data_IF_821367392622
#
_entry.id   IF_821367392622
#
_cell.length_a   1.000
_cell.length_b   1.000
_cell.length_c   1.000
_cell.angle_alpha   90.00
_cell.angle_beta   90.00
_cell.angle_gamma   90.00
#
_symmetry.space_group_name_H-M   'P 1'
#
loop_
_entity.id
_entity.type
_entity.pdbx_description
1 polymer ?
#
# COMPACT_ATOMS: atom_id res chain seq x y z
N UNK A 1 35.57 -25.68 53.12
CA UNK A 1 34.92 -24.36 52.28
C UNK A 1 36.15 -23.78 51.51
N UNK A 2 35.98 -23.32 50.26
CA UNK A 2 36.26 -24.60 49.08
C UNK A 2 37.38 -24.47 48.26
N UNK A 3 37.80 -25.20 47.48
CA UNK A 3 38.83 -25.45 46.79
C UNK A 3 38.77 -25.95 45.27
N UNK A 4 39.75 -25.34 44.41
CA UNK A 4 40.46 -25.71 43.17
C UNK A 4 39.55 -25.22 41.98
N UNK A 5 39.66 -24.95 40.73
CA UNK A 5 41.06 -24.61 39.85
C UNK A 5 40.22 -24.05 39.02
N UNK A 6 41.55 -23.54 38.01
CA UNK A 6 41.66 -22.41 36.60
C UNK A 6 40.97 -23.58 35.22
N UNK A 7 40.82 -22.92 34.64
CA UNK A 7 41.36 -22.95 32.88
C UNK A 7 40.68 -21.89 32.23
N UNK A 8 41.69 -21.07 31.54
CA UNK A 8 41.89 -20.86 29.59
C UNK A 8 40.49 -20.72 28.94
N UNK A 9 40.98 -19.78 27.80
CA UNK A 9 39.93 -19.59 26.93
C UNK A 9 41.07 -20.43 25.50
N UNK A 10 40.18 -20.29 24.54
CA UNK A 10 40.78 -20.99 23.00
C UNK A 10 39.59 -20.36 21.98
N UNK A 11 40.09 -19.78 20.46
CA UNK A 11 39.98 -19.14 19.70
C UNK A 11 39.82 -20.04 18.41
N UNK A 12 39.05 -20.95 17.60
CA UNK A 12 39.55 -22.09 16.70
C UNK A 12 39.82 -21.10 15.22
N UNK A 13 40.96 -20.49 14.84
CA UNK A 13 40.67 -20.77 13.45
C UNK A 13 42.26 -21.00 12.88
N UNK A 14 42.88 -21.43 11.54
CA UNK A 14 42.59 -23.07 10.98
C UNK A 14 43.63 -24.12 10.55
N UNK A 15 43.82 -25.25 10.53
CA UNK A 15 45.21 -25.56 9.96
C UNK A 15 44.69 -26.88 8.87
N UNK A 16 45.57 -26.54 7.92
CA UNK A 16 45.64 -27.93 6.77
C UNK A 16 46.59 -29.22 6.94
N UNK A 17 45.83 -29.94 5.76
CA UNK A 17 46.47 -31.43 5.54
C UNK A 17 45.64 -32.60 5.27
N UNK A 18 45.71 -33.49 4.53
CA UNK A 18 46.51 -33.70 3.22
C UNK A 18 46.09 -34.41 1.98
N UNK A 19 46.40 -34.02 0.69
CA UNK A 19 46.71 -35.11 -0.19
C UNK A 19 46.06 -36.55 -0.49
N UNK A 20 45.15 -36.49 -1.48
CA UNK A 20 45.51 -37.69 -3.00
C UNK A 20 44.83 -36.97 -3.90
N UNK A 21 44.78 -36.96 -5.70
CA UNK A 21 46.11 -36.80 -6.13
C UNK A 21 45.27 -36.10 -7.22
N UNK A 22 46.37 -35.15 -8.17
CA UNK A 22 47.09 -35.48 -9.56
C UNK A 22 46.13 -36.65 -10.29
N UNK A 23 45.97 -35.92 -11.92
CA UNK A 23 46.65 -34.81 -12.15
C UNK A 23 45.68 -34.14 -13.62
N UNK A 24 46.15 -33.66 -14.60
CA UNK A 24 46.83 -32.77 -15.18
C UNK A 24 46.53 -31.90 -16.03
N UNK A 25 46.71 -30.73 -15.98
CA UNK A 25 47.30 -29.70 -16.92
C UNK A 25 47.09 -29.22 -18.32
N UNK A 26 46.30 -28.67 -18.99
CA UNK A 26 46.95 -27.28 -19.36
C UNK A 26 47.09 -27.38 -21.07
N UNK A 27 46.92 -25.96 -21.55
CA UNK A 27 47.73 -24.95 -21.70
C UNK A 27 46.71 -23.70 -22.60
N UNK A 28 46.62 -22.42 -22.51
CA UNK A 28 46.97 -21.64 -22.89
C UNK A 28 46.51 -21.20 -24.08
N UNK A 29 45.30 -20.38 -24.40
CA UNK A 29 45.52 -19.18 -25.38
C UNK A 29 46.38 -19.06 -26.78
N UNK A 30 45.59 -18.75 -27.60
CA UNK A 30 46.03 -18.29 -29.17
C UNK A 30 44.42 -16.93 -29.18
N UNK A 31 44.89 -15.61 -29.58
CA UNK A 31 43.90 -14.90 -30.79
C UNK A 31 43.59 -15.14 -31.83
N UNK A 32 42.35 -15.39 -32.16
CA UNK A 32 42.08 -15.35 -33.68
C UNK A 32 40.34 -14.96 -33.99
N UNK A 33 40.31 -13.77 -34.59
CA UNK A 33 39.38 -13.37 -35.92
C UNK A 33 38.07 -13.74 -35.63
N UNK A 34 37.35 -12.38 -35.71
CA UNK A 34 35.97 -12.21 -35.89
C UNK A 34 35.20 -13.66 -37.01
N UNK A 35 34.82 -14.09 -37.61
CA UNK A 35 33.76 -13.34 -38.91
C UNK A 35 32.12 -12.76 -38.45
N UNK A 36 31.88 -11.28 -39.22
CA UNK A 36 30.79 -11.38 -39.48
C UNK A 36 29.36 -12.24 -40.09
N UNK A 37 28.22 -12.21 -39.85
CA UNK A 37 26.81 -12.57 -40.50
C UNK A 37 26.12 -11.72 -40.08
N UNK A 38 25.82 -10.21 -40.11
CA UNK A 38 24.57 -10.32 -41.17
C UNK A 38 23.36 -10.84 -40.87
N UNK A 39 22.25 -9.82 -40.48
CA UNK A 39 21.00 -9.70 -40.07
C UNK A 39 20.12 -10.62 -41.26
N UNK A 40 19.31 -11.34 -40.91
CA UNK A 40 18.06 -11.71 -41.53
C UNK A 40 16.56 -11.19 -41.24
N UNK A 41 16.31 -10.19 -41.78
CA UNK A 41 14.63 -9.97 -41.31
C UNK A 41 14.03 -10.75 -42.20
N UNK A 42 12.69 -11.63 -41.26
CA UNK A 42 11.88 -11.85 -42.31
C UNK A 42 10.62 -11.70 -41.29
N UNK A 43 9.78 -11.16 -42.54
CA UNK A 43 8.64 -10.57 -41.98
C UNK A 43 7.44 -11.18 -41.49
N UNK A 44 6.56 -10.23 -40.88
CA UNK A 44 5.23 -10.54 -40.14
C UNK A 44 4.28 -11.05 -41.11
N UNK A 45 3.11 -12.01 -40.62
CA UNK A 45 2.07 -12.24 -41.38
C UNK A 45 1.07 -11.85 -41.31
N UNK A 46 0.21 -11.44 -42.55
CA UNK A 46 -0.44 -10.35 -42.48
C UNK A 46 -1.92 -10.98 -42.31
N UNK A 47 -3.25 -10.43 -41.95
CA UNK A 47 -4.62 -11.35 -41.99
C UNK A 47 -5.35 -11.17 -43.22
N UNK A 48 -5.78 -12.19 -43.98
CA UNK A 48 -6.48 -12.41 -45.03
C UNK A 48 -8.02 -11.71 -45.06
N UNK A 49 -8.07 -11.05 -45.83
CA UNK A 49 -9.48 -10.21 -46.59
C UNK A 49 -10.33 -10.97 -47.61
N UNK A 50 -11.28 -12.10 -47.44
CA UNK A 50 -12.31 -12.32 -48.20
C UNK A 50 -13.90 -12.73 -47.80
N UNK A 51 -14.99 -12.17 -48.07
CA UNK A 51 -15.25 -12.28 -49.49
C UNK A 51 -16.41 -11.51 -49.20
N UNK A 52 -16.50 -10.80 -50.59
CA UNK A 52 -17.89 -9.73 -50.59
C UNK A 52 -18.62 -10.62 -51.23
N UNK A 53 -20.12 -10.57 -50.77
CA UNK A 53 -21.12 -11.08 -51.66
C UNK A 53 -22.17 -9.79 -51.52
N UNK A 54 -22.54 -9.49 -53.10
CA UNK A 54 -23.52 -9.19 -53.39
C UNK A 54 -24.64 -10.16 -53.80
N UNK A 55 -25.77 -8.99 -53.64
CA UNK A 55 -27.38 -9.25 -54.88
C UNK A 55 -28.03 -8.10 -54.52
N UNK A 56 -28.67 -7.47 -54.93
CA UNK A 56 -30.19 -6.80 -55.54
C UNK A 56 -31.08 -7.18 -54.31
N UNK A 57 -32.20 -6.45 -53.83
CA UNK A 57 -32.89 -5.45 -54.36
C UNK A 57 -34.19 -6.22 -54.79
N UNK A 58 -35.30 -6.39 -53.65
CA UNK A 58 -36.92 -6.06 -54.02
C UNK A 58 -37.39 -5.16 -53.03
N UNK A 59 -38.15 -4.26 -53.28
CA UNK A 59 -39.22 -3.77 -53.44
C UNK A 59 -40.17 -4.05 -52.62
N UNK A 60 -41.03 -2.97 -52.24
CA UNK A 60 -42.52 -2.37 -51.87
C UNK A 60 -42.05 -1.16 -50.83
N UNK A 61 -43.38 0.21 -51.34
CA UNK A 61 -43.37 1.43 -50.74
C UNK A 61 -44.75 1.42 -50.34
N UNK A 62 -45.10 1.86 -48.80
CA UNK A 62 -45.92 3.20 -48.42
C UNK A 62 -47.38 2.71 -48.08
N UNK A 63 -48.06 3.63 -47.69
CA UNK A 63 -48.48 5.08 -46.95
C UNK A 63 -48.91 5.47 -45.85
N UNK A 64 -48.52 5.98 -44.98
CA UNK A 64 -48.83 7.29 -44.15
C UNK A 64 -49.78 7.19 -42.83
N UNK A 65 -49.06 8.17 -42.06
CA UNK A 65 -50.00 9.57 -41.49
C UNK A 65 -49.15 10.30 -40.55
N UNK A 66 -48.63 11.54 -40.68
CA UNK A 66 -48.72 12.76 -39.75
C UNK A 66 -50.02 13.55 -40.27
N UNK A 67 -49.86 14.77 -39.64
CA UNK A 67 -48.95 15.65 -38.59
C UNK A 67 -50.46 16.46 -37.77
N UNK A 68 -49.91 17.04 -37.27
CA UNK A 68 -49.66 18.30 -37.04
C UNK A 68 -49.10 19.37 -35.22
N UNK A 69 -48.61 19.92 -35.71
CA UNK A 69 -48.33 21.52 -35.55
C UNK A 69 -48.13 22.11 -34.33
N UNK A 70 -47.05 22.56 -33.48
CA UNK A 70 -46.05 23.91 -34.08
C UNK A 70 -47.30 25.17 -33.47
N UNK A 71 -46.87 25.82 -32.46
CA UNK A 71 -47.09 27.37 -32.33
C UNK A 71 -45.62 27.81 -31.52
N UNK A 72 -44.92 28.78 -32.75
CA UNK A 72 -43.84 30.19 -31.81
C UNK A 72 -45.06 31.11 -31.45
N UNK A 73 -44.89 31.71 -30.31
CA UNK A 73 -45.30 33.36 -30.27
C UNK A 73 -43.88 33.81 -29.38
N UNK A 74 -43.62 35.04 -29.93
CA UNK A 74 -42.81 35.97 -29.38
C UNK A 74 -43.05 36.67 -28.44
N UNK A 75 -41.26 37.36 -27.39
CA UNK A 75 -41.84 38.25 -26.31
C UNK A 75 -40.38 38.67 -26.07
N UNK A 76 -39.91 39.53 -26.52
CA UNK A 76 -39.38 40.37 -25.57
C UNK A 76 -39.51 41.03 -24.15
N UNK A 77 -38.35 41.34 -23.36
CA UNK A 77 -38.65 41.96 -21.88
C UNK A 77 -37.74 42.18 -21.10
N UNK A 78 -36.38 43.12 -21.35
CA UNK A 78 -35.74 43.43 -20.24
C UNK A 78 -36.13 44.11 -19.00
N UNK A 79 -35.87 43.44 -18.05
CA UNK A 79 -35.57 44.05 -16.64
C UNK A 79 -34.56 42.86 -16.27
N UNK A 80 -33.76 43.61 -15.67
CA UNK A 80 -33.03 44.71 -15.01
C UNK A 80 -32.45 44.48 -13.51
N UNK A 81 -31.06 44.17 -13.51
CA UNK A 81 -30.46 43.73 -12.11
C UNK A 81 -30.41 45.23 -11.78
N UNK A 82 -30.35 44.69 -10.21
CA UNK A 82 -30.27 45.85 -8.90
C UNK A 82 -28.80 46.27 -8.90
N UNK A 83 -27.95 47.20 -8.73
CA UNK A 83 -26.77 47.19 -8.22
C UNK A 83 -27.22 47.25 -6.51
N UNK A 84 -26.13 46.56 -5.62
CA UNK A 84 -26.18 46.84 -4.31
C UNK A 84 -25.27 48.36 -4.13
N UNK A 85 -26.02 49.19 -3.72
CA UNK A 85 -24.97 50.31 -3.06
C UNK A 85 -24.10 50.30 -1.82
N UNK A 86 -23.62 51.29 -1.85
CA UNK A 86 -22.25 51.14 -0.64
C UNK A 86 -23.16 52.03 0.51
N UNK A 87 -23.22 51.38 1.54
CA UNK A 87 -23.49 52.25 3.11
C UNK A 87 -22.35 52.31 3.97
N UNK A 88 -22.08 53.45 4.32
CA UNK A 88 -21.48 54.33 5.40
C UNK A 88 -20.59 52.87 6.08
N UNK A 89 -19.27 52.93 6.50
CA UNK A 89 -18.38 53.01 7.54
C UNK A 89 -18.64 53.43 8.31
N UNK A 90 -19.35 53.31 9.51
CA UNK A 90 -19.23 53.62 11.22
C UNK A 90 -17.61 53.52 11.97
N UNK A 91 -17.33 55.14 12.43
CA UNK A 91 -16.25 54.77 12.51
C UNK A 91 -16.31 54.64 14.48
N UNK A 92 -15.68 53.56 14.85
CA UNK A 92 -15.40 52.94 16.38
C UNK A 92 -14.63 53.56 17.54
N UNK A 93 -14.95 54.17 18.15
CA UNK A 93 -14.03 55.11 19.09
C UNK A 93 -12.98 54.48 19.76
N UNK A 94 -11.98 54.40 19.87
CA UNK A 94 -10.84 53.88 20.64
C UNK A 94 -10.66 54.51 21.98
N UNK A 95 -11.46 53.60 22.59
CA UNK A 95 -11.58 54.06 24.31
C UNK A 95 -10.43 53.81 24.58
N UNK A 96 -8.96 54.35 25.54
CA UNK A 96 -7.99 54.01 25.74
C UNK A 96 -8.14 54.25 27.36
N UNK A 97 -8.41 52.85 27.73
CA UNK A 97 -8.08 52.79 29.13
C UNK A 97 -7.10 52.40 30.25
N UNK A 98 -6.99 53.10 31.20
CA UNK A 98 -6.28 54.00 32.15
C UNK A 98 -5.80 52.53 32.60
N UNK A 99 -4.66 52.02 33.13
CA UNK A 99 -4.17 51.09 34.40
C UNK A 99 -3.84 51.65 35.59
N UNK A 100 -4.74 51.78 36.51
CA UNK A 100 -4.34 52.12 37.83
C UNK A 100 -3.76 50.85 38.93
N UNK A 101 -2.79 51.11 39.36
CA UNK A 101 -2.21 49.97 40.39
C UNK A 101 -2.18 50.41 41.66
N UNK A 102 -2.64 49.04 42.47
CA UNK A 102 -2.37 49.29 43.67
C UNK A 102 -2.84 47.73 44.02
N UNK A 103 -1.95 47.51 45.29
CA UNK A 103 -1.98 46.09 45.54
C UNK A 103 -2.66 45.42 46.89
N UNK A 104 -3.57 44.51 46.45
CA UNK A 104 -3.89 43.70 48.10
C UNK A 104 -4.03 42.20 47.45
N UNK A 105 -3.60 41.32 49.53
CA UNK A 105 -3.41 40.24 49.61
C UNK A 105 -3.64 39.21 48.76
N UNK A 106 -1.89 38.61 48.71
CA UNK A 106 -1.62 37.34 47.99
C UNK A 106 -2.11 36.42 48.82
N UNK A 107 -3.69 35.59 48.59
CA UNK A 107 -4.63 34.38 49.13
C UNK A 107 -3.91 32.79 48.93
N UNK A 108 -2.69 32.57 49.86
CA UNK A 108 -2.11 31.37 49.41
C UNK A 108 -3.64 30.30 49.12
N UNK A 109 -3.70 30.17 47.45
CA UNK A 109 -4.39 29.22 47.29
C UNK A 109 -3.34 27.85 47.03
N UNK A 110 -4.48 26.81 47.86
CA UNK A 110 -2.98 25.52 47.82
C UNK A 110 -3.20 25.32 47.07
N UNK A 111 -2.22 24.90 46.12
CA UNK A 111 -2.02 23.53 44.91
C UNK A 111 -2.57 22.33 45.10
N UNK A 112 -3.66 21.83 45.12
CA UNK A 112 -3.87 20.42 44.80
C UNK A 112 -3.27 19.86 43.54
N UNK A 113 -2.28 19.32 44.03
CA UNK A 113 -1.02 18.73 43.07
C UNK A 113 -2.14 17.61 42.62
N UNK A 114 -3.35 17.81 41.25
CA UNK A 114 -3.53 16.45 41.07
C UNK A 114 -2.81 15.32 40.36
N UNK A 115 -3.08 14.32 40.05
CA UNK A 115 -1.78 13.54 39.54
C UNK A 115 -1.60 13.77 38.38
N UNK A 116 -0.29 13.50 37.97
CA UNK A 116 0.31 14.53 36.69
C UNK A 116 -0.73 13.39 35.94
N UNK A 117 -1.06 13.98 34.13
CA UNK A 117 -0.99 12.69 33.38
C UNK A 117 0.17 11.82 33.47
N UNK A 118 -0.12 10.31 33.65
CA UNK A 118 0.85 9.45 33.63
C UNK A 118 0.86 9.36 32.11
N UNK A 119 2.38 9.79 32.04
CA UNK A 119 2.83 8.88 30.65
C UNK A 119 2.82 7.61 30.06
N UNK A 120 1.46 7.89 29.63
CA UNK A 120 1.17 6.37 29.10
C UNK A 120 2.28 5.56 28.46
N UNK A 121 3.21 4.36 29.19
CA UNK A 121 4.26 3.42 28.95
C UNK A 121 3.77 3.19 27.54
N UNK A 122 4.23 3.25 26.14
CA UNK A 122 3.89 2.90 24.77
C UNK A 122 3.77 1.34 25.04
N UNK A 123 2.93 0.39 24.93
CA UNK A 123 2.86 -0.93 24.39
C UNK A 123 4.13 -1.27 23.93
N UNK A 124 4.26 -3.09 23.93
CA UNK A 124 5.58 -3.56 23.14
C UNK A 124 5.06 -3.31 22.01
N UNK A 125 3.76 -3.67 21.54
CA UNK A 125 3.05 -3.60 19.81
C UNK A 125 4.06 -1.79 19.61
N UNK A 126 3.38 -0.87 20.34
CA UNK A 126 3.54 0.55 19.85
C UNK A 126 5.58 1.09 19.74
N UNK A 127 6.27 -0.25 20.66
CA UNK A 127 7.45 0.33 20.24
C UNK A 127 8.48 0.11 18.69
N UNK A 128 7.56 -1.30 18.29
CA UNK A 128 8.20 -1.99 17.09
C UNK A 128 7.60 -1.39 16.07
N UNK A 129 6.03 -0.82 16.45
CA UNK A 129 5.58 0.31 15.19
C UNK A 129 6.65 1.64 15.17
N UNK A 130 6.82 1.82 15.95
CA UNK A 130 7.68 3.39 16.09
C UNK A 130 9.28 2.83 15.45
N UNK A 131 9.80 1.46 15.38
CA UNK A 131 11.18 1.27 15.15
C UNK A 131 11.18 1.23 13.72
N UNK A 132 10.20 0.63 13.00
CA UNK A 132 9.95 -0.02 11.83
C UNK A 132 8.91 0.80 11.10
N UNK A 133 8.07 1.96 11.73
CA UNK A 133 7.09 2.66 11.03
C UNK A 133 5.90 1.95 10.62
N UNK A 134 5.97 0.65 10.46
CA UNK A 134 4.80 0.16 9.32
C UNK A 134 3.95 -0.78 10.69
N UNK A 135 2.47 0.17 11.05
CA UNK A 135 1.41 -0.47 11.45
C UNK A 135 0.64 -1.15 11.43
N UNK A 136 0.39 -1.53 10.40
CA UNK A 136 -0.72 -2.65 9.29
C UNK A 136 0.15 -3.22 8.31
N UNK A 137 0.04 -4.32 7.85
CA UNK A 137 0.23 -5.56 6.35
C UNK A 137 -0.54 -5.93 6.59
N UNK A 138 -1.55 -5.46 5.23
CA UNK A 138 -2.63 -6.40 4.42
C UNK A 138 -2.14 -6.46 3.13
N UNK A 139 -3.24 -7.71 2.74
CA UNK A 139 -2.95 -8.38 1.59
C UNK A 139 -4.39 -7.66 1.12
N UNK A 140 -4.92 -7.39 -0.08
CA UNK A 140 -6.11 -6.86 -0.57
C UNK A 140 -5.86 -6.73 -2.38
N UNK A 141 -6.48 -7.69 -3.13
CA UNK A 141 -6.04 -7.56 -4.48
C UNK A 141 -6.74 -6.06 -4.95
N UNK A 142 -7.24 -5.48 -4.28
CA UNK A 142 -7.67 -4.14 -5.57
C UNK A 142 -7.20 -3.05 -4.24
N UNK A 143 -5.87 -3.31 -4.06
CA UNK A 143 -5.06 -2.36 -3.44
C UNK A 143 -5.53 -1.08 -2.25
N UNK A 144 -4.64 -0.34 -2.73
CA UNK A 144 -5.88 0.99 -1.83
C UNK A 144 -7.16 1.35 -2.70
N UNK A 145 -7.98 1.07 -1.93
CA UNK A 145 -9.44 1.31 -3.16
C UNK A 145 -10.45 0.69 -1.72
N UNK A 146 -11.62 1.31 -2.36
CA UNK A 146 -12.86 1.31 -1.40
C UNK A 146 -12.31 1.12 0.16
N UNK A 147 -12.54 -0.09 0.52
CA UNK A 147 -13.11 -0.03 2.26
C UNK A 147 -11.86 -0.09 3.01
N UNK A 148 -10.41 -0.40 2.12
CA UNK A 148 -8.77 -0.21 2.65
C UNK A 148 -8.33 1.53 2.87
N UNK A 149 -9.22 2.22 1.82
CA UNK A 149 -8.92 3.60 1.71
C UNK A 149 -10.06 4.72 2.70
N UNK A 150 -11.26 3.93 2.48
CA UNK A 150 -12.43 4.82 3.88
C UNK A 150 -12.36 4.22 4.92
N UNK A 151 -11.69 3.33 5.34
CA UNK A 151 -12.16 2.60 6.40
C UNK A 151 -11.17 2.15 7.29
N UNK A 152 -10.17 1.40 6.41
CA UNK A 152 -8.86 0.63 7.41
C UNK A 152 -7.95 1.99 7.58
N UNK A 153 -7.24 3.07 6.74
CA UNK A 153 -6.41 3.85 6.62
C UNK A 153 -6.73 4.81 7.85
N UNK A 154 -8.30 5.19 8.08
CA UNK A 154 -8.55 6.38 8.93
C UNK A 154 -8.28 5.66 10.44
N UNK A 155 -9.04 4.65 10.39
CA UNK A 155 -9.14 3.97 11.54
C UNK A 155 -8.08 3.48 12.18
N UNK A 156 -6.82 3.17 11.33
CA UNK A 156 -5.14 2.67 11.74
C UNK A 156 -5.00 3.85 11.97
N UNK A 157 -5.20 5.06 12.03
CA UNK A 157 -4.83 6.46 12.12
C UNK A 157 -3.07 6.93 11.02
N UNK A 158 -3.30 5.78 9.95
CA UNK A 158 -2.51 5.76 9.05
C UNK A 158 -1.77 7.53 8.81
N UNK A 159 -0.50 7.74 8.57
CA UNK A 159 0.31 8.88 7.93
C UNK A 159 0.26 8.23 6.39
N UNK A 160 1.00 7.65 6.34
CA UNK A 160 0.84 7.24 5.00
C UNK A 160 0.17 5.74 4.42
N UNK A 161 -0.28 5.94 3.26
CA UNK A 161 -0.25 4.34 2.45
C UNK A 161 0.95 3.91 2.15
N UNK A 162 1.61 2.58 1.62
CA UNK A 162 2.40 1.94 0.45
C UNK A 162 1.61 0.87 0.28
N UNK A 163 1.59 1.30 -1.05
CA UNK A 163 1.22 -0.04 -1.98
C UNK A 163 2.37 -0.55 -2.94
N UNK A 164 2.36 -1.55 -2.37
CA UNK A 164 3.64 -2.70 -2.69
C UNK A 164 3.02 -4.03 -3.58
N UNK A 165 3.36 -3.23 -4.98
CA UNK A 165 3.28 -4.09 -5.83
C UNK A 165 3.93 -3.34 -7.67
N UNK A 166 4.88 -3.99 -8.26
CA UNK A 166 5.75 -3.80 -8.93
C UNK A 166 5.11 -3.25 -10.28
N UNK A 167 3.99 -4.03 -11.19
CA UNK A 167 3.27 -3.47 -12.01
C UNK A 167 2.47 -1.98 -11.71
N UNK A 168 1.64 -1.93 -10.56
CA UNK A 168 1.60 -0.70 -10.36
C UNK A 168 2.81 0.44 -9.35
N UNK A 169 3.63 0.15 -9.72
CA UNK A 169 4.94 0.98 -9.08
C UNK A 169 5.17 1.74 -10.87
N UNK A 170 5.29 1.37 -12.05
CA UNK A 170 5.50 1.47 -13.21
C UNK A 170 4.61 2.26 -13.75
N UNK A 171 2.96 1.90 -13.52
CA UNK A 171 1.49 2.25 -14.76
C UNK A 171 1.01 3.11 -13.80
N UNK A 172 1.67 4.53 -14.70
CA UNK A 172 1.21 6.33 -14.46
C UNK A 172 -0.92 6.30 -14.23
N UNK A 173 -1.40 5.19 -15.17
CA UNK A 173 -2.70 5.21 -14.54
C UNK A 173 -2.98 4.40 -13.85
N UNK A 174 -2.10 3.52 -13.06
CA UNK A 174 -2.83 2.73 -12.03
C UNK A 174 -2.25 3.90 -10.70
N UNK A 175 -1.31 4.33 -10.55
CA UNK A 175 -0.07 5.02 -9.75
C UNK A 175 -1.56 6.54 -9.59
N UNK A 176 -2.36 7.36 -10.81
CA UNK A 176 -2.86 8.15 -10.56
C UNK A 176 -4.63 7.60 -10.08
N UNK A 177 -4.75 6.76 -10.23
CA UNK A 177 -6.01 5.84 -9.66
C UNK A 177 -5.71 5.76 -8.11
N UNK A 178 -4.48 4.99 -7.75
CA UNK A 178 -4.75 5.12 -6.21
C UNK A 178 -4.68 6.72 -5.60
N UNK A 179 -4.03 7.37 -6.63
CA UNK A 179 -4.09 8.85 -5.86
C UNK A 179 -4.91 9.39 -5.70
N UNK A 180 -6.18 9.10 -6.46
CA UNK A 180 -7.72 9.59 -5.91
C UNK A 180 -8.16 8.99 -5.13
N UNK A 181 -7.83 7.76 -4.98
CA UNK A 181 -8.40 6.69 -4.09
C UNK A 181 -8.06 7.10 -2.27
N UNK A 182 -6.75 7.50 -2.32
CA UNK A 182 -6.00 7.85 -0.95
C UNK A 182 -6.40 9.38 -0.58
N UNK A 183 -6.95 8.82 0.82
CA UNK A 183 -7.82 9.84 1.53
C UNK A 183 -6.78 10.78 2.12
N UNK A 184 -7.81 12.44 1.92
CA UNK A 184 -7.02 13.42 2.30
C UNK A 184 -5.87 13.60 3.34
N UNK A 185 -4.99 14.69 3.60
CA UNK A 185 -3.78 14.27 4.73
C UNK A 185 -3.04 13.09 4.76
N UNK A 186 -3.18 11.56 4.10
CA UNK A 186 -2.64 10.72 3.92
C UNK A 186 -1.58 10.65 2.88
N UNK A 187 -0.43 10.59 2.87
CA UNK A 187 0.54 10.28 1.67
C UNK A 187 0.51 9.03 1.42
N UNK A 188 0.79 9.23 0.14
CA UNK A 188 0.73 7.87 -1.08
C UNK A 188 1.86 7.58 -1.39
N UNK A 189 2.58 6.02 -1.33
CA UNK A 189 3.73 5.28 -1.77
C UNK A 189 3.06 4.25 -2.72
N UNK A 190 3.73 3.90 -3.81
CA UNK A 190 3.86 3.08 -4.84
C UNK A 190 4.19 2.40 -5.52
N UNK A 191 5.53 1.34 -4.82
CA UNK A 191 6.63 0.86 -5.28
C UNK A 191 6.67 -0.61 -5.25
N UNK A 192 7.65 -0.97 -6.03
CA UNK A 192 8.43 -2.38 -6.05
C UNK A 192 7.97 -3.17 -4.79
N UNK A 193 8.76 -4.28 -4.55
CA UNK A 193 8.84 -4.95 -3.32
C UNK A 193 10.57 -4.99 -2.82
N UNK A 194 11.17 -5.03 -3.95
CA UNK A 194 12.79 -4.99 -3.42
C UNK A 194 13.02 -3.46 -2.63
N UNK A 195 11.94 -2.17 -3.74
CA UNK A 195 11.98 -0.83 -2.90
C UNK A 195 11.36 -0.77 -1.72
N UNK A 196 10.47 -1.40 -0.80
CA UNK A 196 9.10 -1.46 -0.10
C UNK A 196 10.77 -2.12 0.91
N UNK A 197 11.06 -3.18 0.70
CA UNK A 197 12.16 -3.83 1.69
C UNK A 197 13.49 -3.07 2.28
N UNK A 198 14.18 -2.57 1.13
CA UNK A 198 15.22 -1.21 1.36
C UNK A 198 14.73 -0.38 2.08
N UNK A 199 13.42 0.04 1.71
CA UNK A 199 13.51 1.49 2.40
C UNK A 199 13.03 1.08 3.64
N UNK A 200 12.24 -0.08 4.02
CA UNK A 200 11.73 -0.55 5.35
C UNK A 200 13.04 -0.64 6.43
N UNK A 201 13.90 -1.62 6.17
CA UNK A 201 15.09 -1.57 6.48
C UNK A 201 15.87 -1.06 6.63
N UNK A 202 16.32 0.18 6.08
CA UNK A 202 16.63 1.74 6.02
C UNK A 202 16.47 2.66 6.99
N UNK A 203 14.96 2.17 8.13
CA UNK A 203 14.25 2.77 8.80
C UNK A 203 14.17 3.94 8.35
N UNK A 204 13.54 4.34 7.20
CA UNK A 204 13.11 5.47 6.32
C UNK A 204 12.17 6.09 6.99
N UNK A 205 10.81 4.70 7.75
CA UNK A 205 9.63 5.34 7.83
C UNK A 205 9.38 5.12 9.42
N UNK A 206 10.66 5.04 10.25
CA UNK A 206 10.36 4.91 11.87
C UNK A 206 9.85 6.29 12.11
N UNK A 207 9.71 7.49 12.00
CA UNK A 207 8.79 8.28 12.54
C UNK A 207 7.15 8.69 11.50
N UNK A 208 6.76 7.65 10.97
CA UNK A 208 5.90 7.55 10.17
C UNK A 208 4.77 6.58 10.74
N UNK A 209 3.42 6.42 10.30
CA UNK A 209 2.46 5.29 10.31
C UNK A 209 1.93 4.42 9.48
N UNK A 210 2.48 3.70 8.64
CA UNK A 210 2.44 3.38 7.29
C UNK A 210 1.40 2.30 7.70
N UNK A 211 0.94 2.49 7.00
CA UNK A 211 -0.22 1.14 6.53
C UNK A 211 -0.02 0.37 5.01
N UNK A 212 0.93 -0.65 5.09
CA UNK A 212 1.11 -1.23 3.83
C UNK A 212 0.60 -2.54 3.55
N UNK A 213 -0.08 -2.30 1.79
CA UNK A 213 -1.15 -3.14 1.24
C UNK A 213 -0.30 -3.75 0.14
N UNK A 214 -0.43 -4.83 0.02
CA UNK A 214 0.20 -6.05 -0.96
C UNK A 214 -1.16 -6.52 -2.06
N UNK A 215 -0.84 -6.39 -3.17
CA UNK A 215 -1.64 -6.96 -4.13
C UNK A 215 -1.76 -8.57 -3.76
N UNK A 216 -0.48 -9.00 -3.77
CA UNK A 216 -0.47 -10.61 -3.45
C UNK A 216 0.54 -10.90 -2.05
N UNK A 217 -0.43 -12.36 -1.82
CA UNK A 217 0.91 -12.52 -0.55
C UNK A 217 2.02 -12.95 -1.17
N UNK A 218 2.39 -13.03 -1.76
CA UNK A 218 4.11 -13.45 -2.52
C UNK A 218 4.65 -12.52 -1.85
N UNK A 219 4.32 -11.07 -2.33
CA UNK A 219 5.22 -9.95 -1.98
C UNK A 219 5.19 -9.61 -0.44
N UNK A 220 4.49 -10.15 0.67
CA UNK A 220 4.07 -9.73 1.86
C UNK A 220 5.14 -11.29 2.28
N UNK A 221 5.32 -12.65 2.09
CA UNK A 221 6.06 -13.46 2.15
C UNK A 221 7.80 -13.12 1.43
N UNK A 222 8.00 -12.52 0.35
CA UNK A 222 9.18 -11.72 -0.26
C UNK A 222 9.84 -10.42 0.63
N UNK A 223 9.06 -9.97 1.55
CA UNK A 223 9.10 -8.53 2.35
C UNK A 223 9.40 -9.50 3.99
N UNK A 224 8.93 -10.76 3.93
CA UNK A 224 9.27 -11.65 5.53
C UNK A 224 10.60 -11.96 5.29
N UNK A 225 10.71 -12.71 4.41
CA UNK A 225 11.96 -13.64 3.43
C UNK A 225 12.97 -13.00 3.88
N UNK A 226 12.89 -11.34 3.30
CA UNK A 226 13.83 -10.28 3.76
C UNK A 226 14.30 -9.78 4.87
N UNK A 227 13.75 -10.36 5.94
CA UNK A 227 13.88 -9.80 6.94
C UNK A 227 12.91 -8.95 7.83
N UNK A 228 11.92 -8.11 7.11
CA UNK A 228 11.15 -7.07 7.45
C UNK A 228 10.59 -7.90 8.89
N UNK A 229 10.60 -6.60 9.83
CA UNK A 229 9.41 -7.25 11.10
C UNK A 229 7.89 -7.34 10.90
N UNK A 230 7.18 -8.09 10.47
CA UNK A 230 6.22 -8.47 10.46
C UNK A 230 5.52 -9.33 11.34
N UNK A 231 5.19 -8.07 12.48
CA UNK A 231 3.85 -8.81 13.66
C UNK A 231 2.66 -9.58 13.34
N UNK A 232 2.22 -9.29 11.79
CA UNK A 232 0.90 -10.06 11.64
C UNK A 232 0.63 -9.08 10.84
N UNK A 233 0.23 -10.22 9.78
CA UNK A 233 -0.14 -10.07 8.74
C UNK A 233 -1.82 -10.22 8.40
N UNK A 234 -2.78 -9.10 7.88
CA UNK A 234 -4.17 -9.65 7.70
C UNK A 234 -4.13 -9.56 5.77
N UNK A 235 -4.93 -11.11 5.79
CA UNK A 235 -5.99 -11.59 4.49
C UNK A 235 -6.90 -10.50 4.55
N UNK A 236 -7.43 -9.60 3.81
CA UNK A 236 -8.46 -9.14 3.46
C UNK A 236 -9.22 -9.01 2.33
N UNK A 237 -8.87 -9.11 1.23
CA UNK A 237 -9.44 -9.45 0.00
C UNK A 237 -8.23 -9.92 -1.05
N UNK A 238 -8.13 -11.73 -1.13
CA UNK A 238 -7.81 -12.67 -2.05
C UNK A 238 -8.67 -13.01 -3.03
N UNK A 239 -8.72 -12.93 -4.17
CA UNK A 239 -9.82 -13.52 -4.65
C UNK A 239 -9.47 -13.22 -6.33
N UNK A 240 -7.89 -12.93 -6.59
CA UNK A 240 -7.39 -13.04 -7.92
C UNK A 240 -7.31 -14.61 -8.37
N UNK A 241 -7.16 -15.82 -7.40
CA UNK A 241 -6.38 -16.69 -7.78
C UNK A 241 -7.97 -17.66 -7.99
N UNK A 242 -7.57 -18.42 -8.96
CA UNK A 242 -8.07 -19.00 -9.51
C UNK A 242 -7.46 -20.89 -10.55
N UNK A 243 -8.39 -21.78 -10.18
CA UNK A 243 -8.54 -23.37 -10.38
C UNK A 243 -8.32 -23.79 -9.02
N UNK A 244 -7.54 -24.67 -8.51
CA UNK A 244 -7.53 -25.17 -7.37
C UNK A 244 -7.67 -24.28 -6.13
N UNK A 245 -8.18 -24.10 -5.45
CA UNK A 245 -7.81 -22.70 -4.34
C UNK A 245 -8.57 -22.96 -3.25
N UNK A 246 -8.18 -23.52 -2.01
CA UNK A 246 -8.13 -23.63 -0.33
C UNK A 246 -9.19 -22.38 -0.06
N UNK A 247 -10.32 -22.67 0.04
CA UNK A 247 -11.04 -20.92 0.77
C UNK A 247 -10.82 -20.88 2.20
N UNK A 248 -10.92 -20.02 2.73
CA UNK A 248 -10.07 -19.48 4.10
C UNK A 248 -11.15 -19.37 4.73
N UNK A 249 -11.77 -18.12 4.07
CA UNK A 249 -13.04 -16.99 3.87
C UNK A 249 -13.53 -16.55 2.71
N UNK A 250 -15.21 -16.56 2.89
CA UNK A 250 -15.55 -15.94 1.75
C UNK A 250 -15.19 -14.49 0.94
N UNK A 251 -14.03 -13.96 1.29
CA UNK A 251 -13.67 -12.80 0.83
C UNK A 251 -11.54 -13.36 0.57
N UNK A 252 -11.42 -14.99 1.11
CA UNK A 252 -10.02 -14.61 1.04
C UNK A 252 -10.01 -16.59 0.23
N UNK A 253 -8.92 -16.77 -0.61
CA UNK A 253 -8.65 -18.33 -1.45
C UNK A 253 -7.66 -17.91 -1.64
N UNK A 254 -7.08 -18.79 -1.53
CA UNK A 254 -5.15 -18.78 -1.39
C UNK A 254 -4.70 -20.04 -2.37
N UNK A 255 -4.10 -20.29 -3.35
CA UNK A 255 -3.36 -21.48 -3.69
C UNK A 255 -2.75 -22.60 -3.12
N UNK A 256 -2.07 -23.74 -3.37
CA UNK A 256 -1.21 -24.87 -2.91
C UNK A 256 0.07 -23.87 -2.04
N UNK A 257 0.47 -23.31 -3.35
CA UNK A 257 1.82 -22.82 -3.35
C UNK A 257 1.35 -21.08 -2.09
N UNK A 258 0.54 -20.46 -1.84
CA UNK A 258 0.16 -19.35 -1.20
C UNK A 258 -0.11 -19.81 0.64
N UNK A 259 -0.95 -21.03 0.17
CA UNK A 259 -0.81 -21.89 1.63
C UNK A 259 0.35 -22.31 2.70
N UNK A 260 1.15 -22.59 1.22
CA UNK A 260 2.80 -23.36 1.98
C UNK A 260 3.41 -21.92 2.47
N UNK A 261 3.52 -20.55 1.71
CA UNK A 261 4.12 -19.68 2.33
C UNK A 261 3.69 -18.87 3.55
N UNK A 262 2.28 -18.88 3.78
CA UNK A 262 1.48 -18.74 4.62
C UNK A 262 1.85 -19.69 6.06
N UNK A 263 2.01 -20.81 5.57
CA UNK A 263 2.78 -21.77 6.89
C UNK A 263 3.84 -21.21 7.30
N UNK A 264 5.07 -21.28 6.50
CA UNK A 264 6.22 -20.91 6.50
C UNK A 264 6.34 -19.34 7.25
N UNK A 265 5.63 -18.43 7.20
CA UNK A 265 5.15 -17.34 8.18
C UNK A 265 4.76 -17.21 9.39
N UNK A 266 3.67 -18.43 9.49
CA UNK A 266 3.01 -18.74 10.76
C UNK A 266 4.34 -19.33 11.98
N UNK A 267 4.94 -20.37 10.89
CA UNK A 267 5.85 -20.73 11.79
C UNK A 267 7.42 -20.05 12.41
N UNK A 268 7.49 -19.11 11.14
CA UNK A 268 8.59 -17.78 11.28
C UNK A 268 7.67 -16.81 12.48
N UNK A 269 6.40 -16.90 13.27
CA UNK A 269 5.85 -16.44 13.99
C UNK A 269 5.14 -14.96 14.21
N UNK A 270 4.75 -14.56 12.46
CA UNK A 270 3.96 -14.10 12.34
C UNK A 270 2.01 -14.32 12.25
N UNK A 271 1.70 -13.95 12.62
CA UNK A 271 0.00 -13.85 13.43
C UNK A 271 -0.67 -13.48 11.83
N UNK A 272 -0.90 -14.83 11.50
CA UNK A 272 -1.81 -14.46 10.01
C UNK A 272 -3.56 -14.28 10.51
N UNK A 273 -4.46 -13.17 10.21
CA UNK A 273 -5.55 -13.34 10.01
C UNK A 273 -6.42 -12.87 9.10
N UNK A 274 -7.58 -13.16 9.22
CA UNK A 274 -8.93 -13.20 8.04
C UNK A 274 -9.44 -11.82 8.81
N UNK A 275 -10.12 -10.87 7.96
CA UNK A 275 -10.57 -10.07 8.48
C UNK A 275 -10.87 -9.01 7.02
N UNK A 276 -12.45 -8.84 6.74
CA UNK A 276 -12.49 -7.98 5.61
C UNK A 276 -12.78 -5.92 6.21
N UNK A 277 -13.80 -6.02 7.22
CA UNK A 277 -13.33 -4.63 7.39
C UNK A 277 -12.87 -4.46 9.01
N UNK A 278 -12.83 -3.37 9.21
CA UNK A 278 -12.09 -2.78 10.68
C UNK A 278 -13.26 -3.22 11.83
N UNK A 279 -14.53 -3.48 11.28
CA UNK A 279 -15.59 -4.19 12.44
C UNK A 279 -15.61 -5.49 12.51
N UNK A 280 -15.27 -6.26 11.47
CA UNK A 280 -15.34 -7.92 11.92
C UNK A 280 -14.63 -8.59 13.02
N UNK A 281 -15.63 -9.63 13.13
CA UNK A 281 -14.38 -10.51 14.41
C UNK A 281 -13.06 -10.64 13.46
N UNK A 282 -11.68 -10.78 14.09
CA UNK A 282 -10.79 -10.66 13.81
C UNK A 282 -10.95 -12.60 13.80
N UNK A 283 -10.24 -13.89 12.28
CA UNK A 283 -10.20 -14.64 12.64
C UNK A 283 -8.92 -14.82 12.37
N UNK A 284 -7.81 -16.25 13.35
CA UNK A 284 -6.55 -16.68 13.06
C UNK A 284 -6.52 -17.73 11.99
N UNK A 285 -6.05 -17.58 10.77
CA UNK A 285 -6.13 -19.07 10.19
C UNK A 285 -4.91 -19.89 10.09
N UNK A 286 -3.88 -19.73 11.76
CA UNK A 286 -2.97 -20.09 11.79
C UNK A 286 -3.80 -22.34 12.23
N UNK A 287 -4.91 -22.24 12.39
CA UNK A 287 -5.61 -22.98 12.64
C UNK A 287 -6.51 -23.98 11.72
N UNK A 288 -6.61 -22.90 10.28
CA UNK A 288 -6.71 -23.31 9.21
C UNK A 288 -5.96 -23.81 8.08
N UNK A 289 -4.84 -23.52 8.60
CA UNK A 289 -3.68 -23.75 7.22
C UNK A 289 -3.50 -25.38 7.06
N UNK A 290 -3.54 -25.90 8.36
CA UNK A 290 -3.67 -27.31 8.99
C UNK A 290 -1.40 -27.20 8.88
#
# INVERSE_FOLDING_TARGET
>A
MPAAWARSSCCPTPRRSSAIERACCASRSTRGAMPSCSVSTGPAPRPSASSRTTWSSATSCSPGRTPRSLRSITGRRACGRPRPTPRRAVASTVARATCSTSPTAFARVGAHRGPRPRCSTATDKDRRDMETGIIHFRVDDRMLHGIVATQWVPISKATRAMVVDGPASTNDVVRASLKMACPPGVALSVIDCTKATNNILAGKYANQRVFCVFRYIRSAYELFRAGVPMPQLNLGNVTQNTGNVTVLDKTVRVSDEERDMLREMRDGGVKITVRFLPGDTEQDVGSLLG
#
